data_IF_475992823675
#
_entry.id   IF_475992823675
#
_cell.length_a   1.000
_cell.length_b   1.000
_cell.length_c   1.000
_cell.angle_alpha   90.00
_cell.angle_beta   90.00
_cell.angle_gamma   90.00
#
_symmetry.space_group_name_H-M   'P 1'
#
loop_
_entity.id
_entity.type
_entity.pdbx_description
1 polymer ?
#
# COMPACT_ATOMS: atom_id res chain seq x y z
N UNK A 1 -24.69 6.96 -11.31
CA UNK A 1 -23.39 7.76 -10.90
C UNK A 1 -22.24 7.23 -9.92
N UNK A 2 -21.82 6.34 -10.64
CA UNK A 2 -20.72 5.80 -9.68
C UNK A 2 -19.51 5.75 -10.52
N UNK A 3 -18.82 5.93 -11.30
CA UNK A 3 -17.94 5.78 -12.46
C UNK A 3 -16.93 7.03 -11.99
N UNK A 4 -17.39 8.28 -11.75
CA UNK A 4 -16.78 9.64 -11.35
C UNK A 4 -16.40 9.23 -9.65
N UNK A 5 -16.81 8.86 -9.06
CA UNK A 5 -16.40 8.50 -7.48
C UNK A 5 -15.34 7.35 -7.50
N UNK A 6 -15.16 6.38 -8.46
CA UNK A 6 -13.86 5.27 -8.63
C UNK A 6 -13.32 6.07 -9.23
N UNK A 7 -13.58 7.02 -10.14
CA UNK A 7 -12.28 7.52 -10.71
C UNK A 7 -11.43 8.89 -9.83
N UNK A 8 -12.31 9.37 -9.10
CA UNK A 8 -12.27 9.93 -7.62
C UNK A 8 -11.02 9.47 -6.95
N UNK A 9 -11.08 8.45 -6.61
CA UNK A 9 -10.55 7.18 -5.21
C UNK A 9 -8.97 7.07 -6.17
N UNK A 10 -9.41 6.36 -7.18
CA UNK A 10 -7.94 6.00 -8.14
C UNK A 10 -7.46 7.49 -7.95
N UNK A 11 -8.18 8.42 -8.70
CA UNK A 11 -6.76 10.01 -8.60
C UNK A 11 -6.43 10.11 -7.36
N UNK A 12 -6.99 9.97 -6.20
CA UNK A 12 -6.07 10.26 -5.04
C UNK A 12 -5.53 9.54 -4.42
N UNK A 13 -5.35 7.70 -5.14
CA UNK A 13 -3.67 7.02 -4.88
C UNK A 13 -2.91 7.36 -5.80
N UNK A 14 -3.07 7.62 -7.30
CA UNK A 14 -2.03 8.39 -7.90
C UNK A 14 -1.53 9.92 -7.30
N UNK A 15 -2.13 10.76 -6.68
CA UNK A 15 -1.83 12.32 -6.42
C UNK A 15 -0.81 12.10 -5.45
N UNK A 16 -0.71 10.78 -4.97
CA UNK A 16 0.21 10.40 -3.59
C UNK A 16 1.73 10.41 -4.88
N UNK A 17 2.03 9.67 -5.53
CA UNK A 17 3.48 9.05 -6.28
C UNK A 17 4.55 10.48 -6.36
N UNK A 18 3.48 11.92 -6.66
CA UNK A 18 4.45 12.58 -6.85
C UNK A 18 5.44 13.10 -5.42
N UNK A 19 4.54 13.25 -4.17
CA UNK A 19 4.84 13.38 -2.81
C UNK A 19 6.28 12.34 -2.45
N UNK A 20 5.87 10.64 -3.16
CA UNK A 20 7.13 10.54 -2.69
C UNK A 20 8.13 10.14 -3.45
N UNK A 21 8.05 10.74 -4.34
CA UNK A 21 9.37 11.16 -5.26
C UNK A 21 10.23 12.37 -4.30
N UNK A 22 9.68 13.40 -3.85
CA UNK A 22 10.51 14.32 -2.95
C UNK A 22 10.87 13.21 -1.73
N UNK A 23 10.29 12.73 -0.85
CA UNK A 23 11.00 12.05 -0.09
C UNK A 23 11.96 11.06 -0.28
N UNK A 24 12.27 10.13 -1.22
CA UNK A 24 13.09 9.46 -1.48
C UNK A 24 13.51 9.61 -3.43
N UNK A 25 15.10 10.15 -3.17
CA UNK A 25 15.42 10.48 -4.63
C UNK A 25 16.09 9.07 -5.23
N UNK A 26 16.04 8.25 -4.71
CA UNK A 26 16.52 6.80 -4.92
C UNK A 26 15.24 6.56 -6.22
N UNK A 27 14.23 7.05 -5.94
CA UNK A 27 13.09 6.54 -7.03
C UNK A 27 13.09 7.65 -8.21
N UNK A 28 13.74 8.68 -8.07
CA UNK A 28 14.50 9.17 -9.48
C UNK A 28 15.77 9.03 -10.12
N UNK A 29 16.08 7.70 -9.47
CA UNK A 29 17.07 7.21 -10.42
C UNK A 29 18.53 7.55 -9.64
N UNK A 30 18.22 8.10 -8.59
CA UNK A 30 19.67 9.02 -7.93
C UNK A 30 19.92 8.74 -7.20
N UNK A 31 21.15 7.71 -6.80
CA UNK A 31 21.75 6.77 -6.03
C UNK A 31 22.34 5.08 -6.66
N UNK A 32 22.61 4.98 -5.31
CA UNK A 32 23.02 3.24 -5.73
C UNK A 32 21.82 2.11 -6.39
N UNK A 33 22.54 1.48 -7.36
CA UNK A 33 21.31 0.86 -8.67
C UNK A 33 20.59 -0.24 -7.43
N UNK A 34 21.21 -0.58 -6.28
CA UNK A 34 20.83 -1.74 -5.10
C UNK A 34 19.96 -0.71 -4.30
N UNK A 35 19.86 0.43 -3.74
CA UNK A 35 18.82 1.32 -3.46
C UNK A 35 17.49 1.59 -4.60
N UNK A 36 18.13 1.96 -5.78
CA UNK A 36 17.26 2.50 -6.91
C UNK A 36 16.13 1.13 -6.90
N UNK A 37 16.18 0.04 -6.90
CA UNK A 37 15.43 -1.20 -7.38
C UNK A 37 14.91 -1.32 -5.71
N UNK A 38 15.41 -0.92 -4.46
CA UNK A 38 14.35 -1.73 -3.07
C UNK A 38 13.98 -0.59 -3.21
N UNK A 39 14.05 1.00 -3.38
CA UNK A 39 13.36 1.76 -2.59
C UNK A 39 11.69 1.74 -3.94
N UNK A 40 12.13 1.45 -5.69
CA UNK A 40 11.20 1.09 -6.57
C UNK A 40 10.33 0.06 -6.32
N UNK A 41 10.51 -1.21 -5.66
CA UNK A 41 9.82 -2.09 -5.55
C UNK A 41 8.93 -1.84 -3.83
N UNK A 42 9.12 -1.11 -3.29
CA UNK A 42 8.69 -0.64 -1.63
C UNK A 42 7.61 0.31 -2.31
N UNK A 43 8.20 1.67 -3.42
CA UNK A 43 7.07 2.01 -3.61
C UNK A 43 5.65 1.57 -4.23
N UNK A 44 6.22 0.96 -5.33
CA UNK A 44 5.22 -0.20 -6.05
C UNK A 44 3.90 -0.80 -4.93
N UNK A 45 4.98 -1.97 -4.22
CA UNK A 45 3.74 -2.08 -3.24
C UNK A 45 3.14 -1.44 -2.15
N UNK A 46 3.92 -0.13 -1.45
CA UNK A 46 3.26 0.74 -0.71
C UNK A 46 1.86 1.38 -1.36
N UNK A 47 2.42 2.00 -2.70
CA UNK A 47 1.20 2.68 -3.69
C UNK A 47 -0.32 1.31 -3.79
N UNK A 48 -0.16 0.05 -3.91
CA UNK A 48 -0.90 -1.24 -4.10
C UNK A 48 -1.48 -1.07 -2.77
N UNK A 49 -0.52 -1.13 -1.66
CA UNK A 49 -1.41 -1.03 -0.30
C UNK A 49 -2.49 -0.03 -0.26
N UNK A 50 -2.30 1.13 -0.82
CA UNK A 50 -2.86 2.22 -0.53
C UNK A 50 -3.80 2.30 -1.09
N UNK A 51 -4.16 2.12 -2.32
CA UNK A 51 -5.15 2.03 -3.24
C UNK A 51 -5.88 1.16 -2.62
N UNK A 52 -5.56 -0.11 -1.74
CA UNK A 52 -6.33 -1.34 -1.48
C UNK A 52 -7.00 -0.59 -0.50
N UNK A 53 -6.42 0.20 0.24
CA UNK A 53 -7.12 1.19 1.63
C UNK A 53 -8.13 2.24 1.37
N UNK A 54 -7.66 2.85 0.47
CA UNK A 54 -8.89 3.95 0.04
C UNK A 54 -10.14 3.47 -1.28
N UNK A 55 -9.66 2.22 -1.66
CA UNK A 55 -10.92 1.44 -2.59
C UNK A 55 -11.71 0.27 -1.65
N UNK A 56 -10.92 0.10 -0.89
CA UNK A 56 -11.79 -0.58 0.79
C UNK A 56 -12.08 -2.04 0.20
N UNK A 57 -11.87 -2.61 -0.69
CA UNK A 57 -11.75 -3.80 -1.42
C UNK A 57 -10.66 -4.31 -2.15
N UNK A 58 -10.50 -5.49 -1.77
CA UNK A 58 -9.28 -6.43 -2.92
C UNK A 58 -9.84 -7.74 -2.95
N UNK A 59 -9.61 -8.82 -2.09
CA UNK A 59 -10.58 -9.83 -1.99
C UNK A 59 -11.43 -10.24 -1.31
N UNK A 60 -12.50 -9.49 -1.52
CA UNK A 60 -13.70 -8.77 -0.31
C UNK A 60 -14.08 -7.42 0.53
N UNK A 61 -15.38 -7.14 0.51
CA UNK A 61 -14.72 -5.91 1.72
C UNK A 61 -14.18 -5.70 2.81
N UNK A 62 -13.49 -4.76 2.63
CA UNK A 62 -12.57 -4.53 3.82
C UNK A 62 -13.71 -3.41 5.20
N UNK A 63 -13.33 -4.11 6.15
CA UNK A 63 -14.09 -3.39 7.17
C UNK A 63 -13.11 -1.91 7.31
N UNK A 64 -13.66 -0.80 7.80
CA UNK A 64 -13.39 0.45 8.53
C UNK A 64 -11.58 -0.09 8.98
N UNK A 65 -11.95 -0.75 10.15
CA UNK A 65 -10.77 -1.12 10.81
C UNK A 65 -9.55 -1.78 9.69
N UNK A 66 -9.77 -2.55 9.00
CA UNK A 66 -8.56 -2.90 8.11
C UNK A 66 -8.21 -1.92 7.17
N UNK A 67 -9.19 -1.22 6.37
CA UNK A 67 -8.90 0.10 5.64
C UNK A 67 -7.58 0.97 6.32
N UNK A 68 -8.40 1.32 7.59
CA UNK A 68 -7.44 1.96 8.39
C UNK A 68 -5.91 1.62 8.81
N UNK A 69 -6.06 0.16 8.82
CA UNK A 69 -4.31 -0.24 8.90
C UNK A 69 -3.79 -1.02 7.92
N UNK A 70 -4.47 -1.39 6.69
CA UNK A 70 -4.14 -0.86 5.75
C UNK A 70 -3.13 0.61 4.83
N UNK A 71 -4.24 1.38 5.53
CA UNK A 71 -3.57 2.97 4.93
C UNK A 71 -1.86 2.99 6.40
N UNK A 72 -2.86 2.87 7.31
CA UNK A 72 -1.26 2.88 8.15
C UNK A 72 0.49 2.19 7.77
N UNK A 73 0.10 0.81 7.21
CA UNK A 73 0.89 0.25 6.34
C UNK A 73 1.55 0.39 5.32
N UNK A 74 0.42 0.65 4.79
CA UNK A 74 1.38 1.16 3.30
C UNK A 74 1.92 2.96 3.48
N UNK A 75 2.07 3.67 4.58
CA UNK A 75 2.80 5.03 4.70
C UNK A 75 4.12 4.58 5.08
N UNK A 76 3.65 2.99 6.62
CA UNK A 76 4.41 2.45 6.92
C UNK A 76 6.06 1.92 5.88
N UNK A 77 5.65 1.46 5.52
CA UNK A 77 6.15 0.98 3.81
C UNK A 77 7.46 1.92 3.00
N UNK A 78 6.32 2.70 3.19
CA UNK A 78 6.83 4.33 2.41
C UNK A 78 8.09 4.90 3.09
N UNK A 79 8.30 4.83 4.46
CA UNK A 79 9.43 5.57 5.12
C UNK A 79 10.69 4.89 4.23
N UNK A 80 11.40 6.35 3.57
CA UNK A 80 13.02 5.40 3.13
C UNK A 80 13.57 5.60 4.37
N UNK A 81 14.94 4.70 4.48
CA UNK A 81 15.77 4.33 5.24
C UNK A 81 15.51 3.90 6.53
N UNK A 82 14.13 3.86 7.22
CA UNK A 82 13.60 3.01 8.45
C UNK A 82 13.47 1.20 8.13
N UNK A 83 14.17 0.17 7.93
CA UNK A 83 14.09 -1.17 7.47
C UNK A 83 13.53 -1.47 8.89
N UNK A 84 13.15 -0.71 10.02
CA UNK A 84 12.39 -1.64 11.02
C UNK A 84 10.62 -0.81 10.74
N UNK A 85 10.16 0.21 10.48
CA UNK A 85 9.59 0.73 10.10
C UNK A 85 8.61 -0.31 8.32
N UNK A 86 9.93 -0.44 7.68
CA UNK A 86 9.18 -1.30 6.25
C UNK A 86 8.75 -2.55 6.70
N UNK A 87 9.22 -3.31 8.00
CA UNK A 87 9.21 -4.85 8.07
C UNK A 87 7.90 -4.80 9.23
N UNK A 88 7.59 -3.41 10.08
CA UNK A 88 6.74 -3.44 10.23
C UNK A 88 5.13 -3.51 9.62
N UNK A 89 5.37 -2.34 8.72
CA UNK A 89 4.37 -2.06 7.64
C UNK A 89 3.93 -3.08 6.67
N UNK A 90 5.23 -4.15 6.58
CA UNK A 90 5.12 -5.60 5.76
C UNK A 90 4.50 -6.28 6.34
N UNK A 91 4.93 -6.62 7.68
CA UNK A 91 4.09 -7.72 8.10
C UNK A 91 2.50 -7.74 9.10
N UNK A 92 2.08 -6.15 8.80
CA UNK A 92 0.71 -5.83 9.00
C UNK A 92 -0.03 -5.61 7.92
N UNK A 93 0.67 -5.81 6.99
CA UNK A 93 0.25 -5.75 5.31
C UNK A 93 -0.02 -7.84 5.15
N UNK A 94 0.84 -8.33 5.46
CA UNK A 94 0.34 -9.57 5.34
C UNK A 94 -0.26 -10.18 6.05
N UNK A 95 -0.06 -10.37 7.23
CA UNK A 95 -1.13 -10.57 8.42
C UNK A 95 -2.20 -10.56 8.42
N UNK A 96 -3.07 -9.20 8.04
CA UNK A 96 -4.35 -8.89 7.19
C UNK A 96 -4.82 -9.48 6.06
N UNK A 97 -3.52 -9.57 4.98
CA UNK A 97 -4.01 -9.95 3.67
C UNK A 97 -4.43 -11.73 4.30
N UNK A 98 -3.62 -12.36 5.01
CA UNK A 98 -3.93 -13.98 5.47
C UNK A 98 -5.28 -13.93 5.97
N UNK A 99 -5.63 -13.00 6.95
CA UNK A 99 -6.53 -13.61 7.78
C UNK A 99 -7.84 -13.21 6.67
N UNK A 100 -7.45 -12.16 6.10
CA UNK A 100 -8.96 -12.47 4.96
C UNK A 100 -9.10 -13.14 3.73
N UNK A 101 -7.90 -13.98 3.55
CA UNK A 101 -7.59 -15.35 3.01
C UNK A 101 -8.41 -16.33 3.46
N UNK A 102 -7.88 -16.33 4.80
CA UNK A 102 -8.75 -17.54 5.91
C UNK A 102 -10.10 -17.30 5.93
N UNK A 103 -10.76 -15.81 5.90
CA UNK A 103 -12.26 -15.91 6.09
C UNK A 103 -13.05 -15.96 5.22
N UNK A 104 -12.04 -16.01 3.80
CA UNK A 104 -12.70 -16.14 2.69
C UNK A 104 -12.96 -18.17 2.22
N UNK A 105 -11.96 -18.89 2.99
CA UNK A 105 -12.00 -20.11 3.07
C UNK A 105 -13.32 -20.72 3.83
N UNK A 106 -13.47 -19.97 4.79
CA UNK A 106 -14.36 -20.35 6.16
C UNK A 106 -15.61 -20.25 5.75
N UNK A 107 -15.64 -19.13 4.81
CA UNK A 107 -17.00 -18.89 4.27
C UNK A 107 -17.93 -19.44 3.10
N UNK A 108 -17.03 -20.56 2.59
CA UNK A 108 -17.34 -21.67 1.37
C UNK A 108 -17.92 -23.44 1.98
N UNK A 109 -17.91 -23.06 3.25
CA UNK A 109 -17.98 -24.38 3.87
C UNK A 109 -19.49 -24.24 4.62
#
# INVERSE_FOLDING_TARGET
MGTGFIAWRLGLAGSIVPFIFIFDQSLLFMGTPLQIVSSFTRGVVSITVLAIAIEGYFKGNLSIIERVLHFISSIAILIPNNVQANAIGLTIFLTLMLTKLRQRHKLKH
#
